data_IF_345669182312
#
_entry.id   IF_345669182312
#
_cell.length_a   1.000
_cell.length_b   1.000
_cell.length_c   1.000
_cell.angle_alpha   90.00
_cell.angle_beta   90.00
_cell.angle_gamma   90.00
#
_symmetry.space_group_name_H-M   'P 1'
#
loop_
_entity.id
_entity.type
_entity.pdbx_description
1 polymer ?
#
# COMPACT_ATOMS: atom_id res chain seq x y z
N UNK A 1 -9.78 -0.15 -7.55
CA UNK A 1 -9.64 -1.78 -6.95
C UNK A 1 -10.00 -2.91 -7.21
N UNK A 2 -10.81 -2.95 -8.13
CA UNK A 2 -11.18 -4.27 -9.46
C UNK A 2 -9.92 -5.22 -9.29
N UNK A 3 -8.90 -4.11 -10.17
CA UNK A 3 -7.72 -5.37 -10.59
C UNK A 3 -7.05 -5.71 -9.49
N UNK A 4 -6.65 -4.92 -8.33
CA UNK A 4 -6.04 -4.87 -7.26
C UNK A 4 -6.82 -6.19 -6.47
N UNK A 5 -8.01 -6.26 -6.21
CA UNK A 5 -8.89 -7.37 -5.91
C UNK A 5 -8.41 -8.48 -6.48
N UNK A 6 -8.14 -8.66 -8.08
CA UNK A 6 -8.39 -9.85 -8.49
C UNK A 6 -6.90 -10.11 -8.70
N UNK A 7 -5.80 -9.24 -8.50
CA UNK A 7 -4.04 -10.15 -8.58
C UNK A 7 -4.42 -10.67 -7.05
N UNK A 8 -5.20 -9.76 -6.01
CA UNK A 8 -4.74 -10.52 -4.84
C UNK A 8 -5.82 -12.04 -4.74
N UNK A 9 -6.45 -12.02 -5.68
CA UNK A 9 -7.68 -13.58 -5.58
C UNK A 9 -6.70 -14.27 -6.51
N UNK A 10 -6.10 -13.83 -7.51
CA UNK A 10 -5.02 -14.55 -7.99
C UNK A 10 -3.94 -15.37 -7.00
N UNK A 11 -3.61 -14.62 -5.99
CA UNK A 11 -2.18 -14.48 -5.63
C UNK A 11 -1.13 -15.04 -5.82
N UNK A 12 -0.92 -13.82 -6.72
CA UNK A 12 0.21 -13.02 -7.39
C UNK A 12 1.37 -12.70 -6.48
N UNK A 13 1.21 -12.33 -5.59
CA UNK A 13 1.94 -11.92 -4.38
C UNK A 13 2.73 -12.89 -3.95
N UNK A 14 4.41 -12.51 -3.71
CA UNK A 14 5.26 -12.74 -3.10
C UNK A 14 5.56 -12.96 -1.79
N UNK A 15 4.84 -11.54 -1.32
CA UNK A 15 4.50 -12.16 0.01
C UNK A 15 3.38 -11.04 0.89
N UNK A 16 3.00 -11.20 1.82
CA UNK A 16 1.35 -10.35 1.72
C UNK A 16 1.65 -10.47 3.52
N UNK A 17 1.49 -9.01 4.04
CA UNK A 17 1.03 -8.98 5.77
C UNK A 17 -0.28 -8.44 5.60
N UNK A 18 -1.16 -9.17 5.67
CA UNK A 18 -2.91 -8.67 5.85
C UNK A 18 -3.65 -8.41 7.06
N UNK A 19 -4.64 -8.12 6.92
CA UNK A 19 -5.61 -7.66 8.47
C UNK A 19 -4.87 -7.15 9.50
N UNK A 20 -3.91 -6.45 9.20
CA UNK A 20 -2.81 -5.63 10.56
C UNK A 20 -3.83 -5.66 11.34
N UNK A 21 -3.56 -5.48 12.67
CA UNK A 21 -4.62 -5.06 13.82
C UNK A 21 -4.08 -4.00 14.31
N UNK A 22 -4.51 -3.33 16.05
CA UNK A 22 -3.24 -2.35 16.57
C UNK A 22 -2.74 -2.80 16.74
N UNK A 23 -1.65 -1.77 17.48
CA UNK A 23 -0.52 -2.05 17.52
C UNK A 23 0.67 -3.18 17.37
N UNK A 24 0.88 -3.60 15.87
CA UNK A 24 1.18 -4.48 15.74
C UNK A 24 2.72 -3.77 15.10
N UNK A 25 3.63 -5.11 14.92
CA UNK A 25 5.04 -5.10 14.39
C UNK A 25 5.43 -5.91 13.42
N UNK A 26 4.84 -6.05 12.30
CA UNK A 26 4.49 -7.50 11.28
C UNK A 26 6.21 -7.61 10.54
N UNK A 27 6.05 -8.93 10.53
CA UNK A 27 7.49 -8.73 9.07
C UNK A 27 7.00 -10.00 7.94
N UNK A 28 7.30 -10.25 7.15
CA UNK A 28 7.25 -11.12 6.03
C UNK A 28 8.46 -10.99 4.93
N UNK A 29 9.60 -12.18 5.33
CA UNK A 29 10.46 -12.32 4.21
C UNK A 29 10.07 -13.13 3.17
N UNK A 30 10.68 -12.68 2.07
CA UNK A 30 10.72 -13.39 0.87
C UNK A 30 11.63 -13.17 0.03
N UNK A 31 12.23 -13.93 -1.47
CA UNK A 31 13.39 -14.03 -1.74
C UNK A 31 12.21 -13.68 -3.34
N UNK A 32 13.65 -12.89 -4.05
CA UNK A 32 13.77 -12.45 -5.48
C UNK A 32 14.26 -13.63 -6.27
N UNK A 33 14.12 -14.33 -7.06
CA UNK A 33 14.46 -14.68 -8.02
C UNK A 33 16.01 -14.51 -9.34
N UNK A 34 14.67 -13.51 -9.98
CA UNK A 34 15.30 -12.40 -10.67
C UNK A 34 14.76 -11.32 -11.28
N UNK A 35 15.65 -10.02 -11.76
CA UNK A 35 15.21 -8.62 -11.20
C UNK A 35 13.86 -8.44 -12.61
N UNK A 36 13.48 -7.66 -11.96
CA UNK A 36 12.13 -7.33 -12.31
C UNK A 36 11.72 -6.24 -12.33
N UNK A 37 9.96 -5.81 -12.57
CA UNK A 37 9.13 -5.08 -11.90
C UNK A 37 8.45 -5.65 -10.82
N UNK A 38 7.70 -4.79 -10.15
CA UNK A 38 7.06 -5.07 -8.76
C UNK A 38 6.36 -4.60 -8.65
N UNK A 39 4.89 -4.79 -7.88
CA UNK A 39 4.01 -4.20 -8.12
C UNK A 39 4.17 -4.02 -6.43
N UNK A 40 3.91 -2.93 -5.59
CA UNK A 40 4.07 -3.02 -3.89
C UNK A 40 2.74 -1.98 -3.49
N UNK A 41 1.92 -2.65 -2.94
CA UNK A 41 0.78 -2.07 -2.49
C UNK A 41 0.78 -2.26 -0.77
N UNK A 42 0.50 -0.96 0.10
CA UNK A 42 0.53 -0.99 1.24
C UNK A 42 -1.27 0.02 2.08
N UNK A 43 -1.63 -0.27 2.32
CA UNK A 43 -2.81 0.53 2.92
C UNK A 43 -2.45 0.75 4.38
N UNK A 44 -3.21 2.30 5.07
CA UNK A 44 -2.78 2.37 6.29
C UNK A 44 -3.70 3.81 6.80
N UNK A 45 -3.49 4.19 7.69
CA UNK A 45 -3.97 5.30 8.53
C UNK A 45 -3.20 6.74 7.56
N UNK A 46 -3.53 7.57 7.52
CA UNK A 46 -3.15 8.68 7.15
C UNK A 46 -2.94 9.88 8.78
N UNK A 47 -2.48 10.36 8.79
CA UNK A 47 -2.17 11.65 9.37
C UNK A 47 -1.86 13.07 8.98
N UNK A 48 -3.00 13.79 7.96
CA UNK A 48 -2.85 14.87 7.73
C UNK A 48 -2.25 16.37 8.20
N UNK A 49 -2.28 16.26 9.81
CA UNK A 49 -1.75 17.60 10.54
C UNK A 49 -0.08 17.77 10.56
N UNK A 50 0.28 15.97 10.12
CA UNK A 50 1.98 16.49 10.33
C UNK A 50 2.40 15.70 8.70
N UNK A 51 1.94 15.04 7.81
CA UNK A 51 1.87 14.73 6.62
C UNK A 51 2.72 13.48 6.74
N UNK A 52 2.14 12.28 7.82
CA UNK A 52 2.51 11.07 8.44
C UNK A 52 1.38 10.00 8.27
N UNK A 53 1.90 8.74 8.37
CA UNK A 53 1.33 7.80 8.25
C UNK A 53 1.18 7.06 9.95
N UNK A 54 0.37 6.42 10.82
CA UNK A 54 0.08 6.31 12.06
C UNK A 54 0.33 4.37 11.87
N UNK A 55 -0.55 4.07 10.30
CA UNK A 55 -0.10 2.45 10.28
C UNK A 55 0.12 3.01 8.48
N UNK A 56 1.63 1.89 9.33
CA UNK A 56 2.45 2.03 7.12
C UNK A 56 3.04 1.00 7.42
N UNK A 57 3.94 0.39 6.02
CA UNK A 57 4.58 -0.73 5.76
C UNK A 57 6.22 -0.07 4.57
N UNK A 58 7.24 -1.01 4.68
CA UNK A 58 8.32 -0.44 4.19
C UNK A 58 8.86 -1.55 3.74
N UNK A 59 9.56 -1.56 2.91
CA UNK A 59 10.55 -3.06 2.11
C UNK A 59 12.26 -2.89 2.46
N UNK A 60 12.56 -3.86 2.98
CA UNK A 60 13.88 -3.74 3.42
C UNK A 60 14.75 -4.85 1.95
N UNK A 61 16.17 -4.71 2.35
CA UNK A 61 16.86 -5.68 1.39
C UNK A 61 17.34 -6.68 2.73
N UNK A 62 18.32 -7.37 2.57
CA UNK A 62 18.56 -8.42 3.38
C UNK A 62 19.76 -7.80 4.57
N UNK A 63 20.14 -6.70 4.50
CA UNK A 63 20.91 -5.92 4.69
C UNK A 63 20.31 -4.68 5.90
N UNK A 64 18.89 -4.81 6.06
CA UNK A 64 18.04 -4.07 6.48
C UNK A 64 17.94 -2.99 6.01
N UNK A 65 18.59 -2.64 5.15
CA UNK A 65 18.54 -1.00 4.01
C UNK A 65 16.87 -0.88 3.45
N UNK A 66 16.08 0.31 4.08
CA UNK A 66 15.05 0.33 3.73
C UNK A 66 14.82 0.98 2.15
N UNK A 67 14.65 0.48 1.29
CA UNK A 67 14.52 0.75 -0.58
C UNK A 67 13.22 1.07 -0.86
N UNK A 68 12.46 1.11 0.05
CA UNK A 68 10.88 1.76 -0.18
C UNK A 68 10.22 1.93 1.29
N UNK A 69 9.50 3.01 1.15
CA UNK A 69 8.34 3.21 2.67
C UNK A 69 7.45 3.73 2.33
N UNK A 70 6.20 3.36 3.37
CA UNK A 70 4.71 4.10 3.20
C UNK A 70 4.92 5.16 4.38
N UNK A 71 5.30 5.44 4.80
CA UNK A 71 5.73 6.21 6.48
C UNK A 71 5.02 8.12 6.20
N UNK A 72 4.74 8.35 4.76
CA UNK A 72 4.32 9.39 4.55
C UNK A 72 3.35 9.43 3.99
N UNK A 73 2.38 10.28 4.21
CA UNK A 73 0.95 10.15 2.95
C UNK A 73 1.23 11.04 2.19
N UNK A 74 2.00 11.42 1.51
CA UNK A 74 2.36 11.97 0.32
C UNK A 74 2.37 10.73 -0.72
N UNK A 75 1.85 11.24 -1.91
CA UNK A 75 1.61 10.14 -3.02
C UNK A 75 0.68 9.30 -2.75
N UNK A 76 -0.05 8.65 -1.73
CA UNK A 76 -0.84 7.97 -0.83
C UNK A 76 -1.95 8.51 -1.81
N UNK A 77 -3.01 7.18 -2.09
CA UNK A 77 -4.77 7.83 -2.63
C UNK A 77 -5.16 7.01 -1.56
N UNK A 78 -6.72 7.46 -1.91
CA UNK A 78 -8.14 7.28 -0.93
C UNK A 78 -8.64 6.25 -1.26
N UNK A 79 -8.47 5.28 -0.51
CA UNK A 79 -9.08 3.61 0.03
C UNK A 79 -10.18 3.85 -0.07
N UNK A 80 -10.91 4.54 -0.01
CA UNK A 80 -12.70 4.86 0.65
C UNK A 80 -12.61 4.98 2.02
N UNK A 81 -14.08 5.22 2.27
CA UNK A 81 -14.40 5.60 3.29
C UNK A 81 -13.60 6.90 4.45
N UNK A 82 -13.49 6.78 5.75
CA UNK A 82 -13.03 7.88 5.78
C UNK A 82 -11.45 8.34 5.28
N UNK A 83 -11.43 9.49 5.07
CA UNK A 83 -10.02 10.47 4.27
C UNK A 83 -9.25 9.93 4.82
N UNK A 84 -8.95 9.18 6.03
CA UNK A 84 -7.26 8.99 6.73
C UNK A 84 -7.07 7.33 6.21
N UNK A 85 -8.11 6.80 5.23
CA UNK A 85 -8.02 5.69 4.83
C UNK A 85 -7.06 5.54 3.29
N UNK A 86 -6.01 5.28 3.66
CA UNK A 86 -4.74 5.25 2.51
C UNK A 86 -4.53 4.54 1.76
N UNK A 87 -4.13 4.55 0.19
CA UNK A 87 -3.81 3.28 -0.20
C UNK A 87 -1.88 3.90 -0.83
N UNK A 88 -1.18 3.27 -1.20
CA UNK A 88 0.04 2.94 -1.87
C UNK A 88 0.25 1.98 -3.01
N UNK A 89 0.35 2.51 -3.97
CA UNK A 89 0.73 1.83 -5.21
C UNK A 89 1.49 2.07 -6.27
N UNK A 90 2.89 1.04 -6.25
CA UNK A 90 4.23 1.57 -6.64
C UNK A 90 4.84 0.41 -7.56
N UNK A 91 4.97 1.05 -8.73
CA UNK A 91 6.25 -0.16 -9.49
C UNK A 91 7.36 -0.05 -9.12
N UNK A 92 8.16 -1.03 -8.68
CA UNK A 92 9.82 -0.89 -8.31
C UNK A 92 10.12 -1.69 -9.31
N UNK A 93 11.74 -1.63 -9.33
CA UNK A 93 12.20 -2.53 -9.90
C UNK A 93 13.51 -2.51 -8.82
N UNK A 94 13.42 -4.51 -8.80
CA UNK A 94 14.30 -4.88 -7.86
C UNK A 94 15.22 -5.91 -8.32
N UNK A 95 16.34 -6.06 -7.55
CA UNK A 95 17.31 -7.07 -7.93
C UNK A 95 17.15 -8.45 -7.27
N UNK A 96 17.54 -9.79 -7.86
CA UNK A 96 17.69 -10.91 -7.06
C UNK A 96 18.37 -10.54 -5.72
N UNK A 97 17.33 -11.64 -4.40
CA UNK A 97 17.91 -11.43 -3.13
C UNK A 97 17.11 -12.03 -2.11
N UNK A 98 17.43 -11.66 -1.02
CA UNK A 98 16.16 -11.76 0.12
C UNK A 98 15.62 -10.52 0.64
N UNK A 99 14.55 -10.37 0.44
CA UNK A 99 13.55 -9.02 1.47
C UNK A 99 12.62 -9.18 2.47
N UNK A 100 12.23 -8.06 3.31
CA UNK A 100 11.27 -8.17 4.25
C UNK A 100 10.51 -7.12 3.79
N UNK A 101 9.29 -7.76 4.01
CA UNK A 101 8.25 -6.61 4.74
C UNK A 101 8.11 -6.77 5.49
N UNK A 102 7.92 -5.27 6.16
CA UNK A 102 7.58 -4.37 7.48
C UNK A 102 6.29 -3.68 7.90
N UNK A 103 5.49 -3.83 8.39
CA UNK A 103 4.51 -2.97 8.74
C UNK A 103 4.19 -2.24 10.27
N UNK A 104 4.17 -1.51 10.48
CA UNK A 104 3.59 -1.34 11.96
C UNK A 104 1.94 -0.60 11.93
N UNK A 105 1.87 -0.31 13.13
CA UNK A 105 0.20 0.28 13.41
C UNK A 105 0.26 0.66 14.75
N UNK A 106 -0.90 1.75 14.75
CA UNK A 106 -0.20 2.44 16.51
C UNK A 106 -1.91 1.79 16.92
N UNK A 107 -2.29 2.22 18.06
CA UNK A 107 -3.39 1.41 18.48
C UNK A 107 -4.59 1.78 18.53
N UNK A 108 -5.22 2.44 17.12
CA UNK A 108 -6.77 2.76 16.74
C UNK A 108 -6.67 2.34 15.39
N UNK A 109 -7.75 2.46 14.99
CA UNK A 109 -8.18 2.44 13.45
C UNK A 109 -7.07 1.43 12.94
N UNK A 110 -7.70 0.48 13.45
CA UNK A 110 -6.66 -0.78 12.26
C UNK A 110 -7.97 -2.17 11.78
N UNK A 111 -7.54 -2.99 11.40
CA UNK A 111 -8.55 -4.13 10.95
C UNK A 111 -9.18 -4.86 12.03
N UNK A 112 -10.58 -4.70 12.14
CA UNK A 112 -11.33 -4.61 12.80
C UNK A 112 -11.32 -4.08 14.27
N UNK A 113 -11.17 -2.80 13.99
CA UNK A 113 -10.90 -2.01 15.23
C UNK A 113 -11.15 -0.33 14.92
N UNK A 114 -12.07 0.24 13.79
CA UNK A 114 -12.28 1.04 13.12
C UNK A 114 -12.95 2.16 14.01
N UNK A 115 -12.33 3.10 14.41
CA UNK A 115 -12.31 4.59 14.88
C UNK A 115 -13.52 5.29 14.17
N UNK A 116 -13.21 5.08 12.88
CA UNK A 116 -14.03 5.92 11.62
C UNK A 116 -14.34 5.11 10.73
N UNK A 117 -15.15 5.38 9.86
CA UNK A 117 -15.59 5.06 8.56
C UNK A 117 -14.45 3.84 7.85
N UNK A 118 -14.74 2.60 7.93
CA UNK A 118 -13.92 1.90 6.86
C UNK A 118 -13.62 1.93 5.95
N UNK A 119 -12.44 1.64 5.27
CA UNK A 119 -12.24 1.12 3.84
C UNK A 119 -12.85 0.36 3.27
N UNK A 120 -13.10 0.29 2.00
CA UNK A 120 -14.36 -0.61 0.62
C UNK A 120 -13.33 -2.09 1.16
N UNK A 121 -12.32 -1.90 0.87
CA UNK A 121 -11.61 -3.15 1.02
C UNK A 121 -10.55 -3.14 1.97
N UNK A 122 -11.08 -3.90 3.02
CA UNK A 122 -11.01 -4.18 4.64
C UNK A 122 -9.82 -4.89 4.31
N UNK A 123 -9.55 -5.59 3.70
CA UNK A 123 -8.54 -6.71 3.41
C UNK A 123 -7.12 -6.21 2.95
N UNK A 124 -6.79 -5.55 2.56
CA UNK A 124 -6.02 -4.92 2.46
C UNK A 124 -4.93 -3.97 3.16
N UNK A 125 -5.86 -3.90 4.36
CA UNK A 125 -4.61 -3.44 5.69
C UNK A 125 -3.43 -3.74 6.14
N UNK A 126 -2.69 -3.29 5.31
CA UNK A 126 -1.41 -3.89 5.40
C UNK A 126 -0.38 -3.80 3.95
N UNK A 127 0.32 -4.79 3.77
CA UNK A 127 0.83 -4.69 2.18
C UNK A 127 1.50 -6.09 1.76
N UNK A 128 1.46 -5.52 0.26
CA UNK A 128 2.06 -7.35 -0.40
C UNK A 128 2.85 -6.57 -1.50
N UNK A 129 3.49 -7.46 -2.07
CA UNK A 129 4.23 -7.13 -3.03
C UNK A 129 3.88 -8.17 -4.28
N UNK A 130 3.79 -7.86 -5.21
CA UNK A 130 3.13 -8.60 -6.44
C UNK A 130 4.51 -8.73 -7.54
N UNK A 131 4.27 -9.76 -8.29
CA UNK A 131 5.62 -10.09 -8.93
C UNK A 131 4.53 -9.82 -10.61
N UNK A 132 5.06 -9.21 -11.02
CA UNK A 132 4.51 -8.62 -13.17
C UNK A 132 4.98 -9.96 -14.03
N UNK A 133 3.60 -10.17 -14.93
CA UNK A 133 3.84 -11.63 -15.67
C UNK A 133 4.81 -11.45 -16.39
N UNK A 134 4.37 -9.69 -17.02
CA UNK A 134 4.73 -9.38 -18.65
C UNK A 134 4.71 -7.72 -18.87
N UNK A 135 5.43 -7.31 -19.52
CA UNK A 135 5.17 -5.79 -19.86
C UNK A 135 3.23 -5.25 -20.04
N UNK A 136 2.88 -6.46 -20.71
CA UNK A 136 1.52 -5.71 -20.93
C UNK A 136 0.70 -5.52 -19.21
N UNK A 137 0.40 -6.76 -18.40
CA UNK A 137 0.14 -6.56 -17.45
C UNK A 137 1.04 -5.03 -16.61
N UNK A 138 2.36 -4.35 -16.66
CA UNK A 138 2.69 -3.70 -16.12
C UNK A 138 2.12 -2.44 -16.78
N UNK A 139 1.62 -2.38 -17.66
CA UNK A 139 1.43 -1.33 -18.50
C UNK A 139 -0.25 -0.78 -18.10
N UNK A 140 -1.16 -1.97 -17.64
CA UNK A 140 -2.45 -2.25 -16.96
C UNK A 140 -2.57 -1.35 -15.64
N UNK A 141 -1.02 -1.73 -14.82
CA UNK A 141 -1.36 -1.79 -13.87
C UNK A 141 -0.54 -0.11 -13.56
N UNK A 142 0.23 0.70 -14.58
CA UNK A 142 0.39 2.08 -14.49
C UNK A 142 -0.60 2.63 -15.44
N UNK A 143 -2.07 2.47 -15.83
CA UNK A 143 -3.03 3.08 -16.36
C UNK A 143 -4.07 3.18 -15.26
N UNK A 144 -4.18 1.94 -14.13
CA UNK A 144 -5.05 1.62 -13.12
C UNK A 144 -4.41 2.84 -11.73
N UNK A 145 -2.85 3.14 -11.55
CA UNK A 145 -2.29 4.01 -11.09
C UNK A 145 -2.66 5.21 -11.84
N UNK A 146 -2.79 5.83 -12.52
CA UNK A 146 -2.74 6.86 -13.09
C UNK A 146 -4.63 7.46 -13.34
N UNK A 147 -5.56 6.23 -12.96
CA UNK A 147 -6.64 6.77 -12.99
C UNK A 147 -7.09 7.11 -12.11
N UNK A 148 -6.08 6.62 -10.64
CA UNK A 148 -6.20 6.95 -9.15
C UNK A 148 -5.84 8.11 -8.85
N UNK A 149 -5.34 8.89 -9.87
CA UNK A 149 -4.56 10.09 -9.54
C UNK A 149 -5.43 11.50 -8.93
N UNK A 150 -6.55 11.64 -9.62
CA UNK A 150 -7.58 12.60 -8.90
C UNK A 150 -7.84 11.93 -7.31
N UNK A 151 -7.31 11.17 -7.13
CA UNK A 151 -7.01 10.90 -5.17
C UNK A 151 -6.11 11.08 -4.55
N UNK A 152 -4.91 11.16 -5.21
CA UNK A 152 -3.37 11.30 -4.95
C UNK A 152 -3.77 12.63 -3.92
N UNK A 153 -3.08 12.46 -2.75
CA UNK A 153 -2.54 13.09 -2.05
C UNK A 153 -1.91 13.86 -2.54
N UNK A 154 -1.46 15.36 -2.29
CA UNK A 154 -0.41 16.26 -3.03
C UNK A 154 0.64 16.75 -1.61
N UNK A 155 1.51 17.57 -2.21
CA UNK A 155 2.32 18.45 -0.97
C UNK A 155 1.22 19.54 -1.10
N UNK A 156 1.59 19.75 -0.10
CA UNK A 156 0.75 21.42 0.64
C UNK A 156 -0.68 20.48 1.60
N UNK A 157 -0.88 19.07 1.55
CA UNK A 157 -1.52 18.54 2.25
C UNK A 157 -3.45 18.52 2.22
N UNK A 158 -3.91 19.19 0.88
CA UNK A 158 -4.96 19.31 0.07
C UNK A 158 -5.40 17.59 -0.21
N UNK A 159 -6.44 17.36 0.19
CA UNK A 159 -6.96 16.16 -0.28
C UNK A 159 -7.99 16.35 -1.30
N UNK A 160 -7.44 16.07 -2.77
CA UNK A 160 -8.57 16.64 -3.75
C UNK A 160 -9.54 15.55 -3.98
N UNK A 161 -9.19 14.13 -3.40
CA UNK A 161 -10.07 13.03 -3.24
C UNK A 161 -11.35 13.32 -2.63
N UNK A 162 -11.53 14.00 -1.63
CA UNK A 162 -12.57 13.73 -1.10
C UNK A 162 -13.91 15.03 -1.52
N UNK A 163 -13.64 15.41 -2.73
CA UNK A 163 -14.67 16.38 -3.56
C UNK A 163 -14.96 15.26 -4.77
N UNK A 164 -14.03 14.18 -5.37
CA UNK A 164 -14.55 13.39 -6.60
C UNK A 164 -14.88 12.25 -5.97
N UNK A 165 -14.58 11.99 -4.96
CA UNK A 165 -15.21 10.71 -4.56
C UNK A 165 -16.69 10.52 -3.56
N UNK A 166 -17.20 11.75 -3.69
CA UNK A 166 -18.43 12.09 -3.40
C UNK A 166 -19.08 10.90 -3.80
N UNK A 167 -18.84 10.49 -4.43
CA UNK A 167 -19.97 9.52 -4.69
C UNK A 167 -19.78 8.35 -3.93
#
# INVERSE_FOLDING_TARGET
SNLLKQKNAEKKYLAEIKEAGDSQNLTQKFNISQSGEFLLVSAGEGVYRDSSMADYGWLEDNKGKKVWTSEKILDSYHLGGAPKNRIYAELIKLTPGQYSLRYVSDNSHSYNRWNAVSPYNKEFWGMRIYQMSDDAEVQSIRNYIKEAEGTRFVKGGNIRSIHISGD
#
